data_IF_313722456619
#
_entry.id   IF_313722456619
#
_cell.length_a   1.000
_cell.length_b   1.000
_cell.length_c   1.000
_cell.angle_alpha   90.00
_cell.angle_beta   90.00
_cell.angle_gamma   90.00
#
_symmetry.space_group_name_H-M   'P 1'
#
loop_
_entity.id
_entity.type
_entity.pdbx_description
1 polymer ?
#
# COMPACT_ATOMS: atom_id res chain seq x y z
N UNK A 1 29.82 -0.65 45.96
CA UNK A 1 30.36 -2.38 45.60
C UNK A 1 28.90 -2.79 45.20
N UNK A 2 29.23 -3.21 44.06
CA UNK A 2 28.40 -3.94 42.76
C UNK A 2 27.70 -5.56 44.01
N UNK A 3 26.38 -5.98 43.79
CA UNK A 3 25.61 -6.80 44.20
C UNK A 3 26.81 -7.96 44.09
N UNK A 4 27.21 -8.22 42.77
CA UNK A 4 28.42 -8.85 42.27
C UNK A 4 29.86 -9.25 43.48
N UNK A 5 30.24 -7.84 43.65
CA UNK A 5 31.28 -7.88 44.78
C UNK A 5 30.71 -8.22 46.01
N UNK A 6 29.25 -7.91 46.22
CA UNK A 6 28.87 -8.52 48.00
C UNK A 6 28.95 -9.91 47.66
N UNK A 7 28.81 -10.67 46.49
CA UNK A 7 28.55 -12.25 46.51
C UNK A 7 29.55 -12.70 46.77
N UNK A 8 30.55 -11.95 45.95
CA UNK A 8 31.92 -12.68 45.70
C UNK A 8 32.96 -12.70 47.10
N UNK A 9 32.15 -11.68 48.10
CA UNK A 9 33.26 -11.14 49.20
C UNK A 9 32.57 -12.67 50.36
N UNK A 10 31.27 -12.92 50.22
CA UNK A 10 30.71 -13.65 50.91
C UNK A 10 30.54 -15.16 50.77
N UNK A 11 31.19 -15.61 49.74
CA UNK A 11 31.66 -16.84 48.21
C UNK A 11 33.40 -16.97 49.43
N UNK A 12 34.00 -15.95 49.17
CA UNK A 12 35.43 -15.90 49.63
C UNK A 12 35.39 -16.15 51.32
N UNK A 13 34.54 -15.46 51.88
CA UNK A 13 34.54 -15.95 52.96
C UNK A 13 34.08 -17.21 53.95
N UNK A 14 33.35 -18.05 52.70
CA UNK A 14 32.65 -19.51 52.92
C UNK A 14 33.79 -19.71 52.55
N UNK A 15 34.80 -20.10 51.49
CA UNK A 15 35.36 -20.47 50.72
C UNK A 15 37.06 -20.71 51.84
N UNK A 16 37.29 -19.65 52.29
CA UNK A 16 38.49 -19.44 53.37
C UNK A 16 37.94 -19.70 55.17
N UNK A 17 37.05 -20.67 54.79
CA UNK A 17 36.14 -20.88 56.43
C UNK A 17 37.10 -22.08 56.60
N UNK A 18 37.55 -22.25 58.03
CA UNK A 18 38.18 -23.21 59.03
C UNK A 18 37.31 -24.34 59.17
N UNK A 19 38.12 -25.23 57.96
CA UNK A 19 37.09 -26.74 58.04
C UNK A 19 37.65 -27.97 58.99
N UNK A 20 36.32 -28.24 59.59
CA UNK A 20 36.71 -29.02 60.88
C UNK A 20 36.69 -30.47 60.39
N UNK A 21 37.75 -31.22 60.64
CA UNK A 21 38.63 -32.94 60.02
C UNK A 21 36.95 -33.91 60.38
N UNK A 22 36.68 -34.72 59.59
CA UNK A 22 35.45 -35.52 59.73
C UNK A 22 34.23 -35.27 59.73
N UNK A 23 33.89 -33.93 59.51
CA UNK A 23 32.64 -33.37 59.32
C UNK A 23 32.50 -32.67 57.86
N UNK A 24 31.43 -32.35 57.41
CA UNK A 24 31.20 -31.48 56.30
C UNK A 24 31.04 -29.99 57.18
N UNK A 25 31.45 -29.66 58.19
CA UNK A 25 31.24 -28.26 58.61
C UNK A 25 32.43 -27.44 58.26
N UNK A 26 32.44 -26.16 57.96
CA UNK A 26 33.30 -25.01 58.19
C UNK A 26 33.08 -24.21 59.00
N UNK A 27 33.82 -23.49 60.09
CA UNK A 27 34.28 -22.69 61.25
C UNK A 27 33.85 -21.04 60.02
N UNK A 28 33.24 -20.37 60.10
CA UNK A 28 32.96 -18.99 59.63
C UNK A 28 32.67 -17.83 60.84
N UNK A 29 32.96 -16.72 60.15
CA UNK A 29 32.48 -15.41 61.38
C UNK A 29 31.09 -15.35 61.38
N UNK A 30 30.26 -15.82 61.60
CA UNK A 30 28.90 -15.24 61.61
C UNK A 30 28.70 -14.07 61.35
N UNK A 31 28.84 -13.18 62.32
CA UNK A 31 28.73 -11.26 62.31
C UNK A 31 29.22 -11.19 60.96
N UNK A 32 30.20 -11.11 60.20
CA UNK A 32 30.65 -10.75 58.89
C UNK A 32 30.06 -11.56 57.70
N UNK A 33 29.53 -12.56 57.87
CA UNK A 33 28.41 -13.17 56.77
C UNK A 33 27.14 -12.31 56.89
N UNK A 34 26.72 -12.37 57.47
CA UNK A 34 25.66 -11.80 58.55
C UNK A 34 24.86 -10.20 57.67
N UNK A 35 26.38 -9.49 58.37
CA UNK A 35 26.50 -8.06 57.57
C UNK A 35 26.66 -7.88 56.08
N UNK A 36 27.13 -8.72 55.34
CA UNK A 36 27.06 -9.46 53.94
C UNK A 36 25.79 -9.50 53.32
N UNK A 37 25.35 -10.50 53.61
CA UNK A 37 23.68 -10.98 53.52
C UNK A 37 22.78 -9.59 53.65
N UNK A 38 22.74 -8.53 54.78
CA UNK A 38 22.03 -7.56 54.65
C UNK A 38 22.38 -6.39 54.02
N UNK A 39 24.04 -6.40 53.64
CA UNK A 39 24.18 -5.17 52.01
C UNK A 39 23.84 -5.90 50.86
N UNK A 40 23.75 -7.20 51.36
CA UNK A 40 23.42 -8.01 49.20
C UNK A 40 21.76 -7.87 49.32
N UNK A 41 21.17 -7.63 50.62
CA UNK A 41 19.15 -7.40 50.14
C UNK A 41 18.97 -5.94 50.39
N UNK A 42 19.95 -5.28 50.90
CA UNK A 42 19.37 -3.99 50.58
C UNK A 42 19.65 -3.25 49.56
N UNK A 43 20.89 -4.04 48.52
CA UNK A 43 21.07 -3.86 47.04
C UNK A 43 20.36 -4.29 45.80
N UNK A 44 20.12 -5.57 46.42
CA UNK A 44 19.35 -6.37 45.26
C UNK A 44 18.33 -5.52 44.83
N UNK A 45 17.31 -5.30 45.48
CA UNK A 45 16.02 -4.54 45.01
C UNK A 45 16.28 -2.93 43.71
N UNK A 46 17.10 -2.41 44.44
CA UNK A 46 17.90 -1.34 43.39
C UNK A 46 18.29 -1.87 41.88
N UNK A 47 19.11 -3.12 42.24
CA UNK A 47 19.61 -3.36 40.97
C UNK A 47 18.13 -4.28 40.26
N UNK A 48 17.41 -5.05 40.38
CA UNK A 48 16.29 -5.49 40.18
C UNK A 48 15.24 -4.66 39.60
N UNK A 49 15.20 -3.33 40.14
CA UNK A 49 14.17 -2.54 39.44
C UNK A 49 14.92 -1.68 38.42
N UNK A 50 16.23 -1.26 38.19
CA UNK A 50 16.88 -0.69 37.25
C UNK A 50 16.73 -1.85 35.99
N UNK A 51 17.14 -2.96 36.34
CA UNK A 51 16.84 -4.47 35.28
C UNK A 51 15.29 -4.43 34.45
N UNK A 52 14.65 -4.01 35.30
CA UNK A 52 13.14 -3.98 34.94
C UNK A 52 13.25 -2.61 34.44
N UNK A 53 13.33 -1.75 34.57
CA UNK A 53 13.83 0.01 33.67
C UNK A 53 14.39 -0.32 32.41
N UNK A 54 15.14 -0.87 32.32
CA UNK A 54 15.87 -0.92 31.18
C UNK A 54 15.02 -1.50 30.21
N UNK A 55 14.42 -3.01 30.89
CA UNK A 55 14.12 -3.74 29.97
C UNK A 55 12.43 -3.03 29.42
N UNK A 56 11.93 -2.35 30.58
CA UNK A 56 10.98 -1.69 29.43
C UNK A 56 11.44 -0.48 28.36
N UNK A 57 12.09 0.45 28.62
CA UNK A 57 12.78 1.32 28.47
C UNK A 57 13.11 0.77 26.84
N UNK A 58 13.74 -0.62 26.67
CA UNK A 58 14.05 -0.91 25.54
C UNK A 58 12.75 -0.94 24.26
N UNK A 59 11.72 -2.21 25.31
CA UNK A 59 10.70 -2.52 24.55
C UNK A 59 9.46 -1.13 24.17
N UNK A 60 9.64 0.01 24.47
CA UNK A 60 9.39 1.16 24.46
C UNK A 60 10.25 1.90 22.99
N UNK A 61 11.01 1.71 23.05
CA UNK A 61 12.48 2.33 22.17
C UNK A 61 11.65 1.30 20.70
N UNK A 62 11.60 0.34 20.63
CA UNK A 62 11.17 -1.04 19.76
C UNK A 62 10.00 -0.42 19.16
N UNK A 63 9.21 -0.23 20.13
CA UNK A 63 7.98 0.02 19.51
C UNK A 63 7.99 1.53 18.74
N UNK A 64 8.69 2.14 19.30
CA UNK A 64 8.39 3.74 18.62
C UNK A 64 9.06 3.33 17.54
N UNK A 65 10.07 2.75 17.57
CA UNK A 65 11.02 2.25 16.10
C UNK A 65 10.35 1.40 15.17
N UNK A 66 9.25 0.76 15.50
CA UNK A 66 8.29 0.19 14.15
C UNK A 66 6.97 1.00 13.88
N UNK A 67 6.56 2.04 14.90
CA UNK A 67 5.54 2.54 14.20
C UNK A 67 6.42 4.15 13.45
N UNK A 68 7.59 4.42 13.83
CA UNK A 68 8.27 5.57 12.99
C UNK A 68 8.77 4.84 11.47
N UNK A 69 9.04 4.03 12.11
CA UNK A 69 9.13 2.86 10.35
C UNK A 69 7.88 2.68 9.73
N UNK A 70 6.81 2.76 10.09
CA UNK A 70 5.55 1.89 9.49
C UNK A 70 5.56 3.95 8.43
N UNK A 71 5.10 4.90 9.66
CA UNK A 71 4.93 5.92 8.91
C UNK A 71 6.02 6.12 8.11
N UNK A 72 7.15 6.00 7.90
CA UNK A 72 8.14 6.68 6.92
C UNK A 72 7.69 5.48 5.25
N UNK A 73 7.51 4.86 5.89
CA UNK A 73 6.82 3.47 4.13
C UNK A 73 5.44 4.49 3.96
N UNK A 74 4.68 4.28 4.99
CA UNK A 74 3.37 5.25 4.14
C UNK A 74 3.27 6.49 3.88
N UNK A 75 4.49 7.38 3.90
CA UNK A 75 4.57 8.38 3.52
C UNK A 75 5.71 8.43 1.93
N UNK A 76 6.24 7.21 2.11
CA UNK A 76 7.23 6.98 0.61
C UNK A 76 6.40 6.53 0.34
N UNK A 77 5.28 5.25 0.42
CA UNK A 77 4.49 5.11 -0.95
C UNK A 77 3.42 6.45 -1.26
N UNK A 78 2.96 7.25 -0.91
CA UNK A 78 2.22 8.37 -1.13
C UNK A 78 3.16 9.28 -1.82
N UNK A 79 4.43 9.45 -1.43
CA UNK A 79 4.77 10.09 -2.50
C UNK A 79 5.36 9.44 -3.57
N UNK A 80 5.78 8.54 -4.22
CA UNK A 80 5.74 7.45 -5.00
C UNK A 80 4.44 7.71 -5.90
N UNK A 81 3.53 7.35 -5.76
CA UNK A 81 1.74 7.42 -5.96
C UNK A 81 1.81 8.52 -6.59
N UNK A 82 2.50 10.32 -5.97
CA UNK A 82 2.04 11.28 -6.23
C UNK A 82 2.87 11.40 -7.55
N UNK A 83 4.55 11.03 -7.12
CA UNK A 83 5.42 11.40 -8.36
C UNK A 83 5.37 10.50 -9.27
N UNK A 84 4.48 9.39 -9.32
CA UNK A 84 4.37 8.75 -10.36
C UNK A 84 2.83 9.55 -11.61
N UNK A 85 2.13 9.99 -10.81
CA UNK A 85 0.65 10.48 -10.97
C UNK A 85 1.64 12.19 -11.81
N UNK A 86 2.80 12.35 -11.35
CA UNK A 86 3.32 13.39 -11.77
C UNK A 86 4.29 13.37 -13.32
N UNK A 87 4.42 11.75 -13.11
CA UNK A 87 5.80 11.90 -14.23
C UNK A 87 4.97 12.18 -15.50
N UNK A 88 6.04 12.66 -16.62
CA UNK A 88 5.91 13.18 -17.31
C UNK A 88 5.17 11.98 -18.69
N UNK A 89 5.61 10.75 -18.38
CA UNK A 89 5.67 9.86 -18.99
C UNK A 89 3.57 9.37 -19.09
N UNK A 90 3.49 9.69 -18.08
CA UNK A 90 1.63 9.56 -17.22
C UNK A 90 0.78 10.77 -17.98
N UNK A 91 1.21 12.33 -17.82
CA UNK A 91 0.83 13.34 -18.41
C UNK A 91 0.83 12.79 -19.87
N UNK A 92 2.00 12.67 -20.73
CA UNK A 92 2.32 12.35 -22.23
C UNK A 92 0.70 11.39 -22.36
N UNK A 93 0.90 10.28 -21.78
CA UNK A 93 -0.26 9.07 -22.22
C UNK A 93 -1.65 9.82 -22.61
N UNK A 94 -2.16 10.75 -21.15
CA UNK A 94 -3.46 11.26 -21.01
C UNK A 94 -3.53 12.08 -22.19
N UNK A 95 -2.50 12.97 -22.86
CA UNK A 95 -2.46 14.05 -23.51
C UNK A 95 -3.14 13.18 -24.95
N UNK A 96 -2.17 11.81 -25.33
CA UNK A 96 -1.90 11.20 -26.70
C UNK A 96 -3.70 10.19 -26.66
N UNK A 97 -3.78 9.90 -25.04
CA UNK A 97 -5.31 9.43 -25.02
C UNK A 97 -6.38 10.34 -25.24
N UNK A 98 -6.06 11.67 -24.72
CA UNK A 98 -7.43 13.06 -24.96
C UNK A 98 -7.95 13.29 -26.73
N UNK A 99 -6.75 12.91 -27.60
CA UNK A 99 -6.28 13.28 -28.83
C UNK A 99 -6.81 12.52 -29.40
N UNK A 100 -6.70 10.85 -28.99
CA UNK A 100 -6.69 9.87 -29.64
C UNK A 100 -8.54 9.72 -29.43
N UNK A 101 -9.15 9.98 -28.49
CA UNK A 101 -11.03 9.72 -28.50
C UNK A 101 -11.43 11.31 -29.40
N UNK A 102 -10.74 12.59 -29.34
CA UNK A 102 -10.80 13.51 -29.89
C UNK A 102 -10.92 12.99 -31.55
N UNK A 103 -10.49 12.51 -31.96
CA UNK A 103 -9.83 12.16 -33.50
C UNK A 103 -10.69 10.69 -33.95
N UNK A 104 -11.30 10.03 -32.77
CA UNK A 104 -12.18 9.05 -33.27
C UNK A 104 -13.64 9.67 -33.40
N UNK A 105 -13.81 10.59 -32.25
CA UNK A 105 -15.03 11.05 -31.76
C UNK A 105 -15.35 11.76 -33.56
N UNK A 106 -14.41 12.53 -33.64
CA UNK A 106 -14.08 13.58 -34.94
C UNK A 106 -14.33 12.48 -36.34
N UNK A 107 -13.91 11.42 -36.55
CA UNK A 107 -14.07 9.91 -37.61
C UNK A 107 -15.57 9.81 -37.43
N UNK A 108 -16.14 9.39 -36.16
CA UNK A 108 -17.50 8.79 -35.90
C UNK A 108 -19.07 9.93 -36.59
N UNK A 109 -18.23 11.45 -36.59
CA UNK A 109 -19.07 12.64 -36.88
C UNK A 109 -19.11 12.56 -38.24
N UNK A 110 -18.04 12.47 -38.81
CA UNK A 110 -17.38 12.69 -40.42
C UNK A 110 -18.76 11.09 -40.89
N UNK A 111 -18.06 9.96 -40.87
CA UNK A 111 -19.00 9.28 -40.93
C UNK A 111 -20.68 8.60 -41.21
N UNK A 112 -21.11 9.12 -39.77
CA UNK A 112 -22.28 9.45 -39.44
C UNK A 112 -22.96 10.24 -40.65
N UNK A 113 -22.67 12.13 -40.65
CA UNK A 113 -22.66 12.61 -42.11
C UNK A 113 -22.00 11.97 -43.63
N UNK A 114 -20.92 11.48 -43.90
CA UNK A 114 -20.81 10.95 -44.87
C UNK A 114 -22.60 9.50 -45.22
N UNK A 115 -22.95 9.08 -44.02
CA UNK A 115 -23.94 7.89 -44.04
C UNK A 115 -25.59 8.88 -44.59
N UNK A 116 -25.56 9.50 -44.28
CA UNK A 116 -26.59 10.81 -44.30
C UNK A 116 -26.93 11.55 -45.70
N UNK A 117 -25.29 11.88 -46.32
CA UNK A 117 -25.54 12.08 -47.27
C UNK A 117 -25.51 11.01 -48.38
N UNK A 118 -25.19 9.94 -48.53
CA UNK A 118 -24.98 8.36 -49.55
C UNK A 118 -26.32 8.15 -49.31
N UNK A 119 -27.38 8.15 -48.08
CA UNK A 119 -28.63 7.63 -48.19
C UNK A 119 -29.51 8.91 -48.85
N UNK A 120 -29.29 10.02 -48.34
CA UNK A 120 -29.96 11.29 -49.34
C UNK A 120 -30.17 10.89 -50.67
N UNK A 121 -28.62 10.61 -50.90
CA UNK A 121 -28.14 10.37 -52.39
C UNK A 121 -29.01 9.65 -53.18
N UNK A 122 -29.08 8.54 -52.36
CA UNK A 122 -30.03 6.98 -52.80
C UNK A 122 -31.59 7.19 -52.64
N UNK A 123 -32.10 7.81 -51.83
CA UNK A 123 -33.46 8.26 -52.22
C UNK A 123 -33.88 9.00 -53.20
N UNK A 124 -32.72 10.17 -53.18
CA UNK A 124 -33.28 10.75 -54.74
C UNK A 124 -33.14 10.22 -55.73
N UNK A 125 -32.26 9.32 -55.98
CA UNK A 125 -32.06 8.31 -57.25
C UNK A 125 -33.20 7.51 -57.36
N UNK A 126 -33.96 6.70 -56.23
CA UNK A 126 -34.97 6.34 -56.12
C UNK A 126 -36.27 6.88 -56.81
N UNK A 127 -36.12 8.10 -56.54
CA UNK A 127 -37.06 8.90 -56.43
C UNK A 127 -37.34 9.41 -58.10
N UNK A 128 -36.13 9.50 -58.77
CA UNK A 128 -36.01 9.81 -60.27
C UNK A 128 -36.53 8.61 -60.99
N UNK A 129 -36.04 7.72 -60.31
CA UNK A 129 -36.51 6.23 -61.02
C UNK A 129 -37.87 5.95 -61.19
N UNK A 130 -38.42 6.17 -60.12
CA UNK A 130 -40.05 6.22 -59.90
C UNK A 130 -40.95 7.02 -60.33
N UNK A 131 -40.21 8.16 -60.59
CA UNK A 131 -41.15 9.66 -61.13
C UNK A 131 -41.05 9.13 -63.05
N UNK A 132 -39.47 8.47 -63.50
CA UNK A 132 -39.50 8.09 -64.63
C UNK A 132 -40.91 6.75 -65.16
N UNK A 133 -40.62 5.44 -64.04
CA UNK A 133 -41.76 4.82 -64.46
C UNK A 133 -42.96 5.27 -64.43
N UNK A 134 -43.31 5.91 -63.51
CA UNK A 134 -44.73 6.95 -63.46
C UNK A 134 -45.19 7.37 -65.22
N UNK A 135 -44.00 7.81 -65.47
CA UNK A 135 -44.15 8.74 -66.72
C UNK A 135 -44.36 7.59 -67.32
N UNK A 136 -43.65 6.60 -67.78
CA UNK A 136 -43.94 5.23 -68.45
C UNK A 136 -44.85 4.70 -68.57
N UNK A 137 -45.89 4.61 -67.81
CA UNK A 137 -46.72 4.35 -67.40
C UNK A 137 -48.21 4.84 -67.58
N UNK A 138 -48.03 6.27 -67.58
CA UNK A 138 -48.80 7.35 -67.86
C UNK A 138 -49.05 7.26 -69.25
N UNK A 139 -47.93 7.37 -69.76
CA UNK A 139 -47.71 7.84 -71.59
C UNK A 139 -48.21 5.84 -72.81
N UNK A 140 -48.13 4.97 -71.87
CA UNK A 140 -48.91 3.85 -72.32
C UNK A 140 -50.82 3.60 -71.80
N UNK A 141 -51.08 4.16 -70.96
CA UNK A 141 -52.38 4.42 -70.56
C UNK A 141 -53.21 5.21 -72.08
N UNK A 142 -53.06 6.02 -72.36
CA UNK A 142 -53.61 7.16 -73.19
C UNK A 142 -54.16 6.25 -74.17
N UNK A 143 -53.45 5.18 -74.62
CA UNK A 143 -53.51 4.23 -75.80
C UNK A 143 -54.35 3.15 -75.76
N UNK A 144 -54.74 2.72 -74.69
CA UNK A 144 -56.01 1.99 -74.52
C UNK A 144 -57.60 2.47 -73.50
N UNK A 145 -57.51 3.48 -73.82
CA UNK A 145 -58.69 4.37 -73.79
C UNK A 145 -59.11 5.09 -75.15
N UNK A 146 -58.52 4.64 -75.99
CA UNK A 146 -59.28 4.67 -77.52
C UNK A 146 -59.30 3.50 -78.22
N UNK A 147 -59.67 2.53 -77.71
CA UNK A 147 -60.27 1.79 -77.98
C UNK A 147 -61.63 0.95 -77.73
N UNK A 148 -62.77 2.28 -78.30
CA UNK A 148 -64.07 1.83 -78.07
C UNK A 148 -64.70 2.39 -79.45
N UNK A 149 -64.92 1.75 -80.08
CA UNK A 149 -66.51 1.75 -80.81
C UNK A 149 -65.70 0.64 -81.77
#
# INVERSE_FOLDING_TARGET
MQLTELLDELEASIAHAYYIPLTSKALVDQNACLDLIDKIRAALPVELAEAQRIKRARERILAQAEEEAEDMRRLSRERLEQAAAESEAVRLARVQAEEIVADAEQQAREMAAAAIEYTSGLYSKLERDLASLLDEVRQRTPETMSVKQ
#
